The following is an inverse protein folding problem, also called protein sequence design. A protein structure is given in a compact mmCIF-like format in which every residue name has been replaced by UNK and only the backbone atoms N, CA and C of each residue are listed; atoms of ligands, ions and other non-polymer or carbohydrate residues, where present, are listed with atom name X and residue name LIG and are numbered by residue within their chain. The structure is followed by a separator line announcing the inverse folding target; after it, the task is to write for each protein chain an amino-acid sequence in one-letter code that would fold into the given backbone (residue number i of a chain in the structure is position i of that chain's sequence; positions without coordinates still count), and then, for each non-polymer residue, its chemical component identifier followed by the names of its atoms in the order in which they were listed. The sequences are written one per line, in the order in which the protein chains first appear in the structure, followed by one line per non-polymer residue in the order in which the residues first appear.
data_IF_045089774680
#
_entry.id   IF_045089774680
#
_cell.length_a   1.000
_cell.length_b   1.000
_cell.length_c   1.000
_cell.angle_alpha   90.00
_cell.angle_beta   90.00
_cell.angle_gamma   90.00
#
_symmetry.space_group_name_H-M   'P 1'
#
loop_
_entity.id
_entity.type
_entity.pdbx_description
1 polymer ?
#
# COMPACT_ATOMS: atom_id res chain seq x y z
N UNK A 1 22.49 -7.95 -7.19
CA UNK A 1 21.78 -9.20 -7.18
C UNK A 1 19.95 -8.78 -7.20
N UNK A 2 19.48 -9.04 -8.64
CA UNK A 2 18.05 -8.64 -8.83
C UNK A 2 16.94 -9.48 -7.77
N UNK A 3 16.40 -7.96 -6.99
CA UNK A 3 15.48 -8.86 -5.98
C UNK A 3 14.39 -9.40 -6.44
N UNK A 4 14.28 -10.74 -5.73
CA UNK A 4 13.15 -11.50 -6.31
C UNK A 4 11.83 -11.34 -6.28
N UNK A 5 11.39 -10.46 -5.22
CA UNK A 5 10.10 -9.90 -4.90
C UNK A 5 10.11 -8.69 -4.30
N UNK A 6 9.23 -7.95 -4.89
CA UNK A 6 8.60 -6.54 -4.34
C UNK A 6 7.62 -6.70 -3.91
N UNK A 7 6.88 -5.78 -2.55
CA UNK A 7 5.53 -6.26 -1.98
C UNK A 7 4.73 -4.83 -2.14
N UNK A 8 3.72 -4.35 -2.71
CA UNK A 8 3.26 -3.26 -2.96
C UNK A 8 1.82 -3.13 -2.35
N UNK A 9 1.79 -2.17 -1.18
CA UNK A 9 0.61 -2.33 -0.05
C UNK A 9 -0.29 -1.07 -0.71
N UNK A 10 -1.34 -1.48 -0.86
CA UNK A 10 -2.40 0.22 -1.03
C UNK A 10 -1.79 0.51 0.45
N UNK A 11 -2.82 1.73 0.48
CA UNK A 11 -2.98 2.79 1.68
C UNK A 11 -4.16 2.77 2.31
N UNK A 12 -5.20 3.11 1.66
CA UNK A 12 -6.51 3.61 2.25
C UNK A 12 -7.12 2.08 2.27
N UNK A 13 -7.57 2.11 3.66
CA UNK A 13 -8.21 0.44 4.08
C UNK A 13 -7.44 -0.76 3.56
N UNK A 14 -6.35 -0.74 3.72
CA UNK A 14 -5.49 -1.48 3.65
C UNK A 14 -4.76 -1.39 4.98
N UNK A 15 -4.13 -0.41 5.01
CA UNK A 15 -2.97 -0.44 5.88
C UNK A 15 -3.42 0.83 6.61
N UNK A 16 -4.28 1.95 6.53
CA UNK A 16 -4.96 2.66 7.86
C UNK A 16 -6.15 2.84 7.68
N UNK A 17 -6.81 3.12 8.12
CA UNK A 17 -8.29 3.93 8.42
C UNK A 17 -8.87 4.68 8.45
N UNK A 18 -9.25 4.85 6.90
CA UNK A 18 -9.44 6.13 6.37
C UNK A 18 -10.54 6.90 6.98
N UNK A 19 -11.55 6.01 7.39
CA UNK A 19 -12.60 7.20 7.65
C UNK A 19 -11.86 7.22 8.98
N UNK A 20 -10.94 7.21 9.81
CA UNK A 20 -10.69 7.77 11.38
C UNK A 20 -9.99 8.57 10.32
N UNK A 21 -8.97 8.57 9.50
CA UNK A 21 -8.10 9.78 9.14
C UNK A 21 -9.27 10.79 8.41
N UNK A 22 -10.04 10.31 7.43
CA UNK A 22 -11.12 11.60 7.14
C UNK A 22 -12.07 12.33 8.35
N UNK A 23 -12.35 11.75 9.20
CA UNK A 23 -12.92 11.87 10.30
C UNK A 23 -12.42 13.34 11.18
N UNK A 24 -10.61 12.96 11.11
CA UNK A 24 -9.86 13.74 12.21
C UNK A 24 -9.59 15.03 11.08
N UNK A 25 -9.22 15.04 10.19
CA UNK A 25 -9.40 16.13 9.10
C UNK A 25 -10.70 17.07 8.92
N UNK A 26 -11.57 16.15 8.81
CA UNK A 26 -12.94 17.59 8.48
C UNK A 26 -13.31 18.04 10.01
N UNK A 27 -12.73 17.68 11.43
CA UNK A 27 -12.39 18.38 12.52
C UNK A 27 -11.74 19.72 12.10
N UNK A 28 -10.49 19.38 11.62
CA UNK A 28 -9.73 21.00 10.86
C UNK A 28 -10.39 21.93 10.25
N UNK A 29 -10.52 21.32 8.91
CA UNK A 29 -12.18 22.00 8.32
C UNK A 29 -12.81 22.82 8.96
N UNK A 30 -13.84 22.30 10.10
CA UNK A 30 -14.47 23.04 10.37
C UNK A 30 -14.42 23.76 11.33
N UNK A 31 -12.72 24.06 12.19
CA UNK A 31 -12.42 24.76 12.61
C UNK A 31 -12.05 26.19 11.39
N UNK A 32 -12.60 26.34 10.21
CA UNK A 32 -12.58 27.70 9.37
C UNK A 32 -10.82 27.41 8.86
N UNK A 33 -10.57 26.56 9.40
CA UNK A 33 -9.18 26.50 8.17
C UNK A 33 -9.33 26.30 6.88
N UNK A 34 -8.53 27.12 5.70
CA UNK A 34 -8.41 26.76 4.38
C UNK A 34 -7.95 25.35 3.85
N UNK A 35 -8.12 24.87 3.01
CA UNK A 35 -7.70 23.42 2.88
C UNK A 35 -6.64 23.19 2.60
N UNK A 36 -5.56 23.45 2.22
CA UNK A 36 -3.93 24.31 2.33
C UNK A 36 -3.85 23.85 3.59
N UNK A 37 -4.36 24.91 4.32
CA UNK A 37 -4.15 24.80 5.83
C UNK A 37 -4.03 23.69 6.50
N UNK A 38 -5.25 23.23 6.35
CA UNK A 38 -5.69 21.45 7.19
C UNK A 38 -4.47 20.83 6.65
N UNK A 39 -4.49 20.52 5.24
CA UNK A 39 -3.69 19.29 4.61
C UNK A 39 -2.38 19.70 5.64
N UNK A 40 -1.32 20.56 6.10
CA UNK A 40 -0.25 21.51 6.70
C UNK A 40 -0.62 20.94 7.88
N UNK A 41 -1.47 21.18 8.12
CA UNK A 41 -1.79 21.04 10.17
C UNK A 41 -1.79 19.62 10.38
N UNK A 42 -2.57 18.79 9.38
CA UNK A 42 -2.71 18.06 9.80
C UNK A 42 -1.81 16.61 9.32
N UNK A 43 -1.17 16.71 8.22
CA UNK A 43 0.06 16.18 8.28
C UNK A 43 1.30 16.38 9.15
N UNK A 44 1.07 17.35 10.24
CA UNK A 44 1.72 17.58 11.55
C UNK A 44 1.39 17.03 12.70
N UNK A 45 0.05 16.96 12.64
CA UNK A 45 -0.40 16.22 14.27
C UNK A 45 0.44 15.00 14.71
N UNK A 46 0.64 14.20 13.59
CA UNK A 46 1.16 13.17 13.98
C UNK A 46 2.57 12.50 13.15
N UNK A 47 3.97 12.96 13.13
CA UNK A 47 4.67 13.15 12.40
C UNK A 47 5.42 12.26 12.89
N UNK A 48 5.45 11.31 14.11
CA UNK A 48 5.95 10.08 14.75
C UNK A 48 5.29 8.99 14.19
N UNK A 49 5.67 7.32 14.19
CA UNK A 49 5.30 6.80 13.81
C UNK A 49 4.52 6.25 14.87
N UNK A 50 4.78 6.49 15.94
CA UNK A 50 3.72 6.18 17.39
C UNK A 50 2.75 7.17 17.52
N UNK A 51 2.84 8.11 17.32
CA UNK A 51 1.76 9.09 17.41
C UNK A 51 0.75 8.60 16.32
N UNK A 52 1.06 8.24 15.10
CA UNK A 52 0.19 8.32 13.99
C UNK A 52 -0.42 6.61 13.97
N UNK A 53 0.29 5.64 14.83
CA UNK A 53 -0.47 4.02 14.84
C UNK A 53 -2.31 4.73 15.07
N UNK A 54 -2.59 5.62 16.13
CA UNK A 54 -4.23 5.33 15.97
C UNK A 54 -4.62 5.44 14.61
N UNK A 55 -4.29 5.35 13.45
CA UNK A 55 -5.03 5.23 12.32
C UNK A 55 -4.29 4.07 11.29
N UNK A 56 -3.23 3.24 12.23
CA UNK A 56 -3.07 2.23 11.36
C UNK A 56 -3.74 0.67 11.88
N UNK A 57 -4.61 0.15 10.55
CA UNK A 57 -5.24 -0.91 10.69
C UNK A 57 -4.27 -2.32 11.48
N UNK A 58 -5.42 -3.06 11.82
CA UNK A 58 -4.64 -4.33 12.85
C UNK A 58 -3.74 -4.91 11.76
N UNK A 59 -2.13 -5.23 12.52
CA UNK A 59 -1.89 -6.30 11.62
C UNK A 59 -0.57 -5.20 10.90
N UNK A 60 -1.15 -4.35 10.12
CA UNK A 60 -0.54 -3.16 9.39
C UNK A 60 1.44 -2.92 10.57
N UNK A 61 1.23 -2.78 11.46
CA UNK A 61 2.97 -2.52 12.07
C UNK A 61 3.62 -3.58 11.77
N UNK A 62 2.77 -4.83 12.41
CA UNK A 62 3.11 -6.45 12.15
C UNK A 62 3.86 -6.64 11.17
N UNK A 63 2.97 -6.71 10.11
CA UNK A 63 3.31 -6.48 8.29
C UNK A 63 4.29 -5.91 7.67
N UNK A 64 4.37 -4.44 8.00
CA UNK A 64 5.13 -3.84 8.20
C UNK A 64 7.00 -3.97 8.79
N UNK A 65 6.88 -4.53 9.72
CA UNK A 65 8.12 -5.06 10.67
C UNK A 65 8.47 -6.59 10.43
N UNK A 66 7.75 -7.07 9.84
CA UNK A 66 8.15 -8.44 9.00
C UNK A 66 8.77 -8.30 8.16
N UNK A 67 8.11 -7.50 7.05
CA UNK A 67 8.72 -7.05 6.02
C UNK A 67 10.20 -6.36 5.87
N UNK A 68 10.59 -5.61 6.78
CA UNK A 68 11.74 -4.87 7.43
C UNK A 68 12.89 -6.59 7.49
N UNK A 69 11.85 -7.11 8.57
CA UNK A 69 13.12 -8.05 9.33
C UNK A 69 13.55 -8.70 8.05
N UNK A 70 12.67 -9.38 7.23
CA UNK A 70 12.53 -10.62 5.87
C UNK A 70 13.77 -9.64 5.14
N UNK A 71 14.10 -8.41 5.21
CA UNK A 71 14.77 -7.41 4.25
C UNK A 71 13.72 -7.96 2.63
N UNK A 72 12.69 -8.16 2.79
CA UNK A 72 11.39 -7.48 1.61
C UNK A 72 11.46 -6.63 1.57
N UNK A 73 11.54 -5.79 0.25
CA UNK A 73 11.72 -4.29 -0.20
C UNK A 73 10.09 -4.24 -0.35
N UNK A 74 9.35 -3.30 -0.01
CA UNK A 74 8.04 -2.85 -0.08
C UNK A 74 8.04 -1.26 -0.40
N UNK A 75 7.18 -0.86 -0.62
CA UNK A 75 6.46 0.44 -1.18
C UNK A 75 4.93 0.54 -0.84
N UNK A 76 4.29 1.68 -0.88
CA UNK A 76 2.80 1.86 -1.28
C UNK A 76 2.55 2.09 -3.05
N UNK A 77 1.78 1.72 -3.11
CA UNK A 77 0.65 2.24 -4.35
C UNK A 77 -0.28 2.87 -4.53
N UNK A 78 -0.46 3.82 -3.61
CA UNK A 78 -2.10 4.52 -3.73
C UNK A 78 -2.83 4.89 -4.66
N UNK A 79 -3.89 4.87 -4.86
CA UNK A 79 -5.05 6.09 -5.62
C UNK A 79 -5.25 7.39 -4.87
N UNK A 80 -5.24 8.74 -6.28
CA UNK A 80 -5.73 9.65 -5.70
C UNK A 80 -5.10 11.11 -5.72
N UNK A 81 -5.43 11.77 -5.20
CA UNK A 81 -4.78 12.88 -4.96
C UNK A 81 -3.26 13.49 -4.02
N UNK A 82 -2.59 13.55 -4.97
CA UNK A 82 -1.07 13.57 -4.14
C UNK A 82 -1.00 14.40 -2.75
N UNK A 83 -1.84 15.64 -2.90
CA UNK A 83 -1.48 16.49 -1.51
C UNK A 83 -2.23 15.78 -0.34
N UNK A 84 -3.25 15.30 -1.02
CA UNK A 84 -3.66 14.23 0.08
C UNK A 84 -3.38 13.06 0.47
N UNK A 85 -2.88 12.17 -0.17
CA UNK A 85 -2.09 10.96 -0.08
C UNK A 85 -0.17 11.87 1.01
N UNK A 86 0.20 12.46 0.77
CA UNK A 86 1.02 12.95 1.13
C UNK A 86 0.61 13.45 2.90
N UNK A 87 -0.53 14.25 2.81
CA UNK A 87 -0.92 14.67 4.24
C UNK A 87 -1.44 13.24 4.75
N UNK A 88 -1.83 12.05 4.53
CA UNK A 88 -2.18 11.26 5.85
C UNK A 88 -0.76 10.16 5.63
N UNK A 89 0.60 10.20 4.75
CA UNK A 89 1.20 9.41 5.09
C UNK A 89 2.03 10.05 5.79
N UNK A 90 2.13 11.54 6.06
CA UNK A 90 2.98 12.58 7.50
C UNK A 90 2.56 11.84 8.55
N UNK A 91 0.46 12.15 8.12
CA UNK A 91 0.10 11.90 9.74
C UNK A 91 -0.12 11.11 10.30
N UNK A 92 0.32 9.79 9.49
CA UNK A 92 0.12 7.52 9.57
C UNK A 92 1.71 7.74 9.92
N UNK A 93 2.83 8.81 10.27
CA UNK A 93 3.83 8.53 10.90
C UNK A 93 5.18 7.34 9.33
N UNK A 94 4.10 7.15 8.36
CA UNK A 94 4.61 6.05 7.48
C UNK A 94 5.87 7.33 6.51
N UNK A 95 6.91 7.88 6.48
CA UNK A 95 7.17 8.78 5.75
C UNK A 95 8.61 8.19 5.43
N UNK A 96 9.49 7.01 6.08
CA UNK A 96 9.75 6.10 5.81
C UNK A 96 9.66 5.13 4.29
N UNK A 97 8.24 5.25 3.83
CA UNK A 97 8.47 4.13 2.70
C UNK A 97 8.36 5.21 1.78
N UNK A 98 8.47 4.39 0.61
CA UNK A 98 8.77 4.76 -0.64
C UNK A 98 6.90 4.83 -1.11
N UNK A 99 6.54 6.14 -1.89
CA UNK A 99 5.04 5.91 -2.37
C UNK A 99 5.03 6.51 -3.51
N UNK A 100 4.07 5.80 -4.60
CA UNK A 100 3.34 6.38 -5.53
C UNK A 100 2.17 6.38 -5.46
N UNK A 101 1.84 7.86 -6.16
CA UNK A 101 0.34 7.90 -5.60
C UNK A 101 0.04 8.01 -7.78
N UNK A 102 -1.03 7.42 -7.53
CA UNK A 102 -1.88 7.05 -9.18
C UNK A 102 -3.33 7.58 -9.79
N UNK A 103 -3.74 8.18 -10.59
CA UNK A 103 -4.79 8.52 -10.90
C UNK A 103 -5.67 7.33 -11.45
N UNK A 104 -4.99 6.06 -11.49
CA UNK A 104 -5.00 4.32 -11.71
C UNK A 104 -6.05 4.05 -10.96
N UNK A 105 -7.27 3.33 -10.90
CA UNK A 105 -7.94 2.33 -10.13
C UNK A 105 -7.18 1.17 -10.07
N UNK A 106 -7.37 0.32 -11.31
CA UNK A 106 -6.54 -0.18 -12.14
C UNK A 106 -5.01 -0.50 -12.06
N UNK A 107 -4.66 -0.92 -10.87
CA UNK A 107 -3.01 -0.77 -9.98
C UNK A 107 -2.63 -2.16 -10.87
N UNK A 108 -3.14 -3.57 -11.09
CA UNK A 108 -2.96 -4.22 -11.80
C UNK A 108 -2.27 -3.58 -13.15
N UNK A 109 -3.14 -3.29 -13.76
CA UNK A 109 -2.62 -2.45 -15.16
C UNK A 109 -1.63 -1.85 -15.18
N UNK A 110 -1.47 -0.80 -13.70
CA UNK A 110 -0.40 -0.48 -14.10
C UNK A 110 1.00 -1.23 -13.91
N UNK A 111 1.27 -1.98 -13.09
CA UNK A 111 2.25 -3.02 -12.89
C UNK A 111 2.51 -3.58 -14.11
N UNK A 112 1.59 -3.85 -14.73
CA UNK A 112 1.92 -4.72 -16.32
C UNK A 112 2.53 -3.87 -16.95
N UNK A 113 2.26 -2.37 -16.96
CA UNK A 113 2.87 -1.50 -17.31
C UNK A 113 4.80 -1.67 -17.22
N UNK A 114 4.79 -1.72 -16.22
CA UNK A 114 6.28 -2.11 -15.38
C UNK A 114 7.02 -3.03 -16.16
N UNK A 115 6.57 -4.31 -16.79
CA UNK A 115 7.17 -5.30 -17.36
C UNK A 115 7.80 -5.05 -18.26
N UNK A 116 9.18 -6.02 -18.26
CA UNK A 116 10.01 -5.65 -19.35
C UNK A 116 9.83 -7.18 -20.32
N UNK A 117 10.57 -7.08 -21.68
CA UNK A 117 10.50 -8.05 -22.61
C UNK A 117 10.78 -9.60 -21.69
N UNK A 118 12.22 -9.30 -20.98
CA UNK A 118 12.60 -10.52 -19.74
C UNK A 118 11.44 -11.01 -19.17
N UNK A 119 10.26 -10.79 -18.82
CA UNK A 119 9.25 -10.78 -17.85
C UNK A 119 9.54 -10.47 -16.34
N UNK A 120 10.64 -9.90 -16.12
CA UNK A 120 11.00 -8.62 -15.32
C UNK A 120 10.18 -7.68 -14.70
N UNK A 121 9.93 -6.59 -13.64
CA UNK A 121 9.19 -5.37 -13.98
C UNK A 121 10.68 -4.72 -13.45
N UNK A 122 10.35 -3.44 -14.51
CA UNK A 122 11.20 -1.98 -13.74
C UNK A 122 10.37 -1.47 -12.83
N UNK A 123 10.64 -1.39 -11.64
CA UNK A 123 10.22 -0.30 -10.81
C UNK A 123 10.04 0.95 -11.37
N UNK A 124 9.11 2.09 -10.90
CA UNK A 124 8.91 3.64 -10.82
C UNK A 124 10.20 4.18 -10.24
N UNK A 125 10.77 5.10 -10.53
CA UNK A 125 11.80 6.08 -9.66
C UNK A 125 11.74 6.02 -7.84
N UNK A 126 10.23 6.66 -7.89
CA UNK A 126 9.82 7.05 -6.14
C UNK A 126 10.12 5.14 -5.74
N UNK A 127 9.94 4.12 -6.34
CA UNK A 127 10.08 2.86 -5.86
C UNK A 127 11.39 2.26 -6.06
N UNK A 128 12.49 2.91 -6.23
CA UNK A 128 14.17 2.71 -6.15
C UNK A 128 14.34 2.19 -7.44
N UNK A 129 13.91 2.20 -8.60
CA UNK A 129 13.76 1.94 -10.06
C UNK A 129 14.35 1.17 -10.79
N UNK A 130 14.91 0.28 -9.45
CA UNK A 130 15.43 -1.43 -9.56
C UNK A 130 14.78 -2.46 -10.64
N UNK A 131 15.16 -3.17 -11.01
CA UNK A 131 14.41 -4.60 -11.39
C UNK A 131 14.21 -5.48 -10.31
N UNK A 132 12.87 -6.00 -10.39
CA UNK A 132 12.55 -7.11 -9.64
C UNK A 132 11.91 -8.30 -10.79
N UNK A 133 11.95 -9.63 -10.38
CA UNK A 133 11.78 -10.61 -10.92
C UNK A 133 9.79 -10.93 -10.34
N UNK A 134 9.53 -10.56 -9.57
CA UNK A 134 7.95 -11.10 -9.11
C UNK A 134 7.55 -9.62 -8.52
N UNK A 135 6.13 -9.16 -8.33
CA UNK A 135 5.65 -8.06 -6.96
C UNK A 135 4.79 -8.73 -6.92
N UNK A 136 3.89 -8.72 -5.72
CA UNK A 136 2.76 -9.00 -5.00
C UNK A 136 2.12 -7.71 -4.47
N UNK A 137 0.84 -7.54 -5.03
CA UNK A 137 0.18 -6.26 -4.62
C UNK A 137 -1.07 -6.78 -3.43
N UNK A 138 -1.00 -6.31 -2.41
CA UNK A 138 -1.84 -6.06 -1.21
C UNK A 138 -3.14 -4.58 -1.42
N UNK A 139 -4.08 -5.50 -1.40
CA UNK A 139 -5.14 -4.33 -1.47
C UNK A 139 -6.70 -4.53 -1.25
N UNK A 140 -7.58 -3.58 -0.35
CA UNK A 140 -8.87 -3.73 -0.35
C UNK A 140 -9.93 -3.72 -1.48
N UNK A 141 -9.39 -3.40 -2.53
CA UNK A 141 -10.14 -3.57 -3.54
C UNK A 141 -9.88 -4.41 -5.17
N UNK A 142 -11.15 -4.97 -5.29
CA UNK A 142 -10.65 -6.28 -6.25
C UNK A 142 -10.56 -5.31 -7.82
N UNK A 143 -11.38 -4.55 -7.60
CA UNK A 143 -10.75 -3.71 -9.42
C UNK A 143 -9.48 -3.46 -9.14
N UNK A 144 -8.51 -2.90 -8.40
CA UNK A 144 -7.05 -2.88 -7.92
C UNK A 144 -6.34 -4.12 -9.03
N UNK A 145 -6.68 -4.97 -8.92
CA UNK A 145 -6.21 -6.43 -9.76
C UNK A 145 -6.65 -6.39 -11.34
N UNK A 146 -7.02 -5.78 -11.49
CA UNK A 146 -7.26 -5.65 -12.83
C UNK A 146 -6.30 -5.76 -13.54
N UNK A 147 -6.34 -6.55 -14.56
CA UNK A 147 -4.91 -6.35 -15.62
C UNK A 147 -3.51 -7.02 -14.80
N UNK A 148 -3.84 -7.74 -13.70
CA UNK A 148 -2.45 -7.77 -13.23
C UNK A 148 -1.69 -8.65 -13.44
N UNK A 149 -0.49 -9.03 -14.16
CA UNK A 149 0.07 -9.81 -15.17
C UNK A 149 0.10 -11.57 -14.20
N UNK A 150 0.31 -12.33 -14.74
CA UNK A 150 0.09 -13.83 -14.31
C UNK A 150 1.67 -14.42 -13.59
N UNK A 151 2.31 -13.35 -13.57
CA UNK A 151 3.91 -13.64 -12.98
C UNK A 151 3.27 -13.01 -11.67
N UNK A 152 2.69 -12.37 -11.66
CA UNK A 152 2.45 -11.26 -10.13
C UNK A 152 1.78 -12.10 -9.23
N UNK A 153 1.88 -11.54 -8.05
CA UNK A 153 0.91 -11.94 -6.74
C UNK A 153 -0.51 -11.18 -6.65
N UNK A 154 -1.05 -11.54 -6.23
CA UNK A 154 -2.30 -10.34 -5.70
C UNK A 154 -3.08 -11.05 -4.33
N UNK A 155 -2.69 -10.39 -2.90
CA UNK A 155 -3.47 -10.49 -1.40
C UNK A 155 -4.55 -9.29 -1.99
N UNK A 156 -5.93 -9.79 -1.37
CA UNK A 156 -7.28 -9.04 -1.60
C UNK A 156 -7.39 -8.96 0.13
N UNK A 157 -7.38 -7.93 0.99
CA UNK A 157 -8.16 -7.93 2.11
C UNK A 157 -9.07 -7.16 2.25
N UNK A 158 -10.19 -7.12 1.43
CA UNK A 158 -11.42 -6.52 1.38
C UNK A 158 -12.45 -6.92 2.51
N UNK A 159 -12.42 -8.05 3.04
CA UNK A 159 -13.04 -8.49 4.03
C UNK A 159 -13.89 -9.54 3.85
N UNK A 160 -15.23 -9.65 2.39
CA UNK A 160 -15.55 -10.55 1.93
C UNK A 160 -14.98 -11.54 1.26
N UNK A 161 -15.47 -12.37 0.94
CA UNK A 161 -15.10 -13.52 0.10
C UNK A 161 -15.34 -13.32 -1.42
N UNK A 162 -14.52 -12.46 -2.12
CA UNK A 162 -14.79 -11.85 -3.62
C UNK A 162 -15.11 -13.90 -4.14
N UNK A 163 -16.28 -13.33 -4.94
CA UNK A 163 -16.40 -14.30 -6.06
C UNK A 163 -15.48 -13.81 -7.02
N UNK A 164 -14.95 -14.51 -7.82
CA UNK A 164 -14.43 -14.28 -9.45
C UNK A 164 -12.53 -13.70 -9.11
N UNK A 165 -11.92 -13.76 -8.05
CA UNK A 165 -10.41 -13.49 -8.12
C UNK A 165 -10.38 -13.75 -9.35
N UNK A 166 -8.95 -12.98 -9.98
CA UNK A 166 -7.95 -13.78 -10.86
C UNK A 166 -7.16 -14.83 -10.11
N UNK A 167 -6.70 -15.90 -11.04
CA UNK A 167 -6.02 -16.88 -10.16
C UNK A 167 -5.23 -16.73 -9.37
N UNK A 168 -4.23 -15.50 -9.79
CA UNK A 168 -2.81 -15.83 -9.13
C UNK A 168 -3.42 -14.09 -7.83
N UNK A 169 -4.69 -13.98 -7.35
CA UNK A 169 -5.18 -13.60 -6.53
C UNK A 169 -5.81 -13.88 -5.31
N UNK A 170 -5.15 -14.37 -3.98
CA UNK A 170 -5.58 -14.66 -3.23
C UNK A 170 -6.68 -13.76 -2.02
N UNK A 171 -7.89 -14.18 -1.58
CA UNK A 171 -8.81 -14.17 -0.60
C UNK A 171 -8.02 -14.10 0.65
N UNK A 172 -7.41 -12.60 1.94
CA UNK A 172 -7.27 -13.14 2.80
C UNK A 172 -8.37 -12.37 3.75
N UNK A 173 -8.12 -12.54 5.18
CA UNK A 173 -8.83 -12.17 5.93
C UNK A 173 -8.70 -10.78 6.68
N UNK A 174 -7.45 -10.53 7.02
CA UNK A 174 -6.38 -9.60 7.30
C UNK A 174 -4.89 -9.04 6.87
N UNK A 175 -4.32 -8.40 7.58
CA UNK A 175 -2.97 -8.64 6.99
C UNK A 175 -2.06 -9.76 8.01
N UNK A 176 -2.45 -9.96 8.79
CA UNK A 176 -1.93 -11.38 9.48
C UNK A 176 -2.13 -12.24 8.54
N UNK A 177 -2.61 -12.76 7.99
CA UNK A 177 -2.58 -13.86 7.04
C UNK A 177 -1.99 -13.76 5.96
N UNK A 178 -1.65 -11.84 5.51
CA UNK A 178 -0.90 -11.79 4.44
C UNK A 178 0.71 -11.64 4.89
N UNK A 179 1.01 -11.71 6.29
CA UNK A 179 2.33 -11.86 7.00
C UNK A 179 2.72 -13.24 6.44
N UNK A 180 1.76 -14.59 7.18
CA UNK A 180 1.91 -15.81 7.07
C UNK A 180 2.00 -16.27 5.50
N UNK A 181 0.79 -16.02 4.61
CA UNK A 181 1.69 -16.00 3.43
C UNK A 181 2.63 -15.83 2.36
N UNK A 182 3.51 -14.64 3.07
CA UNK A 182 5.30 -13.95 2.51
C UNK A 182 5.67 -15.13 3.29
N UNK A 183 5.75 -15.27 4.75
CA UNK A 183 6.39 -16.61 5.08
C UNK A 183 6.64 -17.89 4.59
N UNK A 184 5.43 -18.15 4.09
CA UNK A 184 5.69 -19.65 3.46
C UNK A 184 6.34 -19.47 1.76
N UNK A 185 5.63 -18.20 1.42
CA UNK A 185 6.38 -18.05 -0.06
C UNK A 185 8.09 -17.65 0.01
N UNK A 186 8.30 -17.40 1.23
CA UNK A 186 10.03 -17.21 1.23
C UNK A 186 10.82 -18.23 1.52
N UNK A 187 9.64 -19.29 2.47
CA UNK A 187 10.66 -20.26 3.51
C UNK A 187 10.71 -19.85 5.23
N UNK A 188 10.06 -19.32 5.54
CA UNK A 188 10.19 -18.86 7.00
C UNK A 188 9.69 -20.23 7.58
#
# INVERSE_FOLDING_TARGET
MVNKLFVLLDFDRTLVDTDQLKYDFDQLLARGLSLESALMEFGQMHQTRQAGQKYLLPGAIELLSFLQQQAIPHGILTYGQADWQQAKTLATGLTDLAVVVTDRTDKGALIASWRQASGAYQLPPELGGQFVEQIMLIDDKIYSFDGLPANALGLYCGGEQAENLPHNVQSIANLSEAQDYLGQLIGC
#
